data_IF_572153735550
#
_entry.id   IF_572153735550
#
_cell.length_a   1.000
_cell.length_b   1.000
_cell.length_c   1.000
_cell.angle_alpha   90.00
_cell.angle_beta   90.00
_cell.angle_gamma   90.00
#
_symmetry.space_group_name_H-M   'P 1'
#
loop_
_entity.id
_entity.type
_entity.pdbx_description
1 polymer ?
#
# COMPACT_ATOMS: atom_id res chain seq x y z
N UNK A 1 15.02 -67.65 20.17
CA UNK A 1 15.13 -66.76 20.56
C UNK A 1 15.01 -65.62 19.36
N UNK A 2 13.21 -65.32 19.31
CA UNK A 2 12.67 -64.39 18.03
C UNK A 2 13.26 -63.41 18.77
N UNK A 3 13.37 -62.23 17.89
CA UNK A 3 12.35 -60.45 18.48
C UNK A 3 12.54 -59.98 16.91
N UNK A 4 11.46 -59.99 16.37
CA UNK A 4 11.36 -59.19 15.70
C UNK A 4 10.84 -57.75 15.72
N UNK A 5 11.29 -56.43 15.15
CA UNK A 5 10.17 -55.78 15.54
C UNK A 5 11.62 -54.22 14.43
N UNK A 6 10.94 -53.93 13.11
CA UNK A 6 10.31 -53.03 12.22
C UNK A 6 10.32 -51.84 12.73
N UNK A 7 10.34 -50.94 11.75
CA UNK A 7 10.57 -49.44 11.01
C UNK A 7 9.71 -48.26 12.14
N UNK A 8 10.21 -47.78 12.06
CA UNK A 8 9.60 -46.41 12.17
C UNK A 8 10.33 -44.58 11.64
N UNK A 9 10.94 -44.38 11.03
CA UNK A 9 11.44 -43.12 10.63
C UNK A 9 10.05 -42.24 10.37
N UNK A 10 9.68 -41.65 11.66
CA UNK A 10 8.32 -40.31 11.38
C UNK A 10 8.97 -39.15 11.13
N UNK A 11 9.35 -39.02 9.60
CA UNK A 11 9.45 -37.52 9.28
C UNK A 11 8.37 -36.60 9.84
N UNK A 12 8.52 -35.55 10.71
CA UNK A 12 7.63 -34.53 11.78
C UNK A 12 7.64 -33.95 10.06
N UNK A 13 6.07 -34.09 9.67
CA UNK A 13 5.40 -32.83 8.78
C UNK A 13 5.59 -31.83 9.37
N UNK A 14 6.25 -30.49 8.98
CA UNK A 14 5.97 -29.34 9.81
C UNK A 14 4.05 -28.58 9.46
N UNK A 15 4.04 -28.74 11.09
CA UNK A 15 2.43 -28.11 11.05
C UNK A 15 2.82 -27.03 10.80
N UNK A 16 1.30 -26.68 9.75
CA UNK A 16 1.32 -25.57 9.00
C UNK A 16 0.83 -24.77 10.23
N UNK A 17 0.88 -23.90 10.75
CA UNK A 17 0.23 -22.85 11.67
C UNK A 17 -1.01 -22.05 10.54
N UNK A 18 -1.74 -22.75 10.51
CA UNK A 18 -2.82 -21.64 9.59
C UNK A 18 -2.84 -20.61 10.59
N UNK A 19 -1.71 -19.56 10.47
CA UNK A 19 -2.19 -17.90 11.30
C UNK A 19 -3.43 -17.60 10.71
N UNK A 20 -4.33 -18.08 11.88
CA UNK A 20 -5.18 -16.99 11.46
C UNK A 20 -5.26 -15.50 10.98
N UNK A 21 -5.84 -15.53 10.06
CA UNK A 21 -6.00 -13.98 9.25
C UNK A 21 -6.60 -13.17 9.82
N UNK A 22 -5.29 -12.30 10.91
CA UNK A 22 -6.01 -11.06 11.61
C UNK A 22 -6.69 -10.10 10.23
N UNK A 23 -7.86 -10.35 10.62
CA UNK A 23 -9.08 -9.53 9.90
C UNK A 23 -8.93 -8.25 10.74
N UNK A 24 -7.87 -6.84 10.27
CA UNK A 24 -7.75 -5.75 10.83
C UNK A 24 -9.33 -5.11 10.52
N UNK A 25 -9.71 -4.66 11.78
CA UNK A 25 -11.23 -3.41 11.39
C UNK A 25 -10.40 -2.04 11.69
N UNK A 26 -10.53 -1.54 10.53
CA UNK A 26 -10.25 -0.01 10.60
C UNK A 26 -10.81 0.76 12.22
N UNK A 27 -9.84 1.53 12.63
CA UNK A 27 -11.25 2.59 14.11
C UNK A 27 -11.14 3.50 13.11
N UNK A 28 -12.12 4.35 14.22
CA UNK A 28 -11.79 5.78 14.40
C UNK A 28 -10.62 6.51 14.65
N UNK A 29 -10.52 7.99 14.06
CA UNK A 29 -8.87 8.76 14.50
C UNK A 29 -8.94 9.19 15.86
N UNK A 30 -10.58 9.45 15.96
CA UNK A 30 -10.52 9.96 17.45
C UNK A 30 -10.55 8.83 18.59
N UNK A 31 -10.29 7.36 18.35
CA UNK A 31 -9.77 6.34 19.37
C UNK A 31 -8.70 6.30 19.46
N UNK A 32 -7.35 6.89 18.89
CA UNK A 32 -6.30 6.13 18.69
C UNK A 32 -5.57 7.33 20.18
N UNK A 33 -6.35 8.01 20.14
CA UNK A 33 -5.78 9.00 21.56
C UNK A 33 -4.71 9.70 21.07
N UNK A 34 -3.57 9.89 21.96
CA UNK A 34 -2.02 10.57 22.36
C UNK A 34 -1.42 9.77 21.43
N UNK A 35 -0.75 9.79 20.32
CA UNK A 35 0.34 9.38 19.71
C UNK A 35 1.12 8.45 20.51
N UNK A 36 1.67 7.87 20.90
CA UNK A 36 3.06 6.86 21.26
C UNK A 36 3.55 6.17 20.98
N UNK A 37 4.85 5.81 21.53
CA UNK A 37 6.02 4.70 20.39
C UNK A 37 5.17 3.10 20.56
N UNK A 38 4.11 3.11 21.75
CA UNK A 38 3.79 1.92 21.66
C UNK A 38 2.41 1.64 20.85
N UNK A 39 2.31 2.39 19.90
CA UNK A 39 1.23 2.03 19.00
C UNK A 39 1.28 1.16 17.89
N UNK A 40 0.59 -0.25 17.58
CA UNK A 40 0.91 -0.98 16.74
C UNK A 40 0.46 -0.02 15.31
N UNK A 41 1.47 0.03 14.76
CA UNK A 41 1.93 1.08 13.03
C UNK A 41 1.04 -0.10 12.19
N UNK A 42 0.41 -1.03 12.35
CA UNK A 42 -0.36 -2.22 11.78
C UNK A 42 -2.01 -1.82 11.53
N UNK A 43 -2.07 -0.85 13.12
CA UNK A 43 -3.68 -0.64 13.22
C UNK A 43 -4.22 0.04 11.69
N UNK A 44 -5.16 0.11 11.76
CA UNK A 44 -5.81 0.50 10.22
C UNK A 44 -6.79 1.63 10.65
N UNK A 45 -6.89 2.65 10.47
CA UNK A 45 -7.79 3.81 10.37
C UNK A 45 -8.76 4.15 9.46
N UNK A 46 -9.81 4.66 10.13
CA UNK A 46 -11.63 4.65 9.41
C UNK A 46 -11.00 5.86 8.08
N UNK A 47 -11.71 6.24 7.20
CA UNK A 47 -11.45 7.46 6.20
C UNK A 47 -12.86 8.01 6.96
N UNK A 48 -12.69 9.67 6.93
CA UNK A 48 -13.72 10.31 7.17
C UNK A 48 -13.72 11.45 6.12
N UNK A 49 -15.20 11.10 5.67
CA UNK A 49 -15.40 12.42 4.74
C UNK A 49 -15.47 14.03 5.73
N UNK A 50 -15.02 15.08 4.46
CA UNK A 50 -14.60 16.11 4.70
C UNK A 50 -16.03 16.96 5.59
N UNK A 51 -16.81 16.56 4.48
CA UNK A 51 -18.54 17.23 5.05
C UNK A 51 -18.87 16.20 6.51
N UNK A 52 -18.49 15.18 6.62
CA UNK A 52 -18.82 15.09 8.21
C UNK A 52 -18.20 15.46 8.84
N UNK A 53 -17.13 16.39 9.20
CA UNK A 53 -16.75 16.81 9.93
C UNK A 53 -16.59 18.43 9.63
N UNK A 54 -17.92 19.02 8.91
CA UNK A 54 -17.99 20.00 8.68
C UNK A 54 -17.20 20.97 8.10
N UNK A 55 -15.89 20.30 7.35
CA UNK A 55 -14.89 20.55 6.47
C UNK A 55 -15.46 20.97 4.97
N UNK A 56 -14.44 21.82 4.06
CA UNK A 56 -15.02 21.75 2.92
C UNK A 56 -13.37 21.06 2.14
N UNK A 57 -13.65 19.81 1.42
CA UNK A 57 -12.78 19.48 0.16
C UNK A 57 -11.94 20.06 -0.35
N UNK A 58 -10.52 20.33 -0.20
CA UNK A 58 -9.58 21.28 -0.59
C UNK A 58 -9.31 21.19 -1.79
N UNK A 59 -9.68 20.57 -2.59
CA UNK A 59 -9.46 19.95 -4.10
C UNK A 59 -9.57 18.99 -4.63
N UNK A 60 -9.98 18.92 -6.02
CA UNK A 60 -10.83 17.47 -6.58
C UNK A 60 -9.45 16.51 -6.80
N UNK A 61 -10.05 15.43 -6.58
CA UNK A 61 -8.65 14.52 -7.50
C UNK A 61 -9.68 13.58 -8.47
N UNK A 62 -8.92 13.65 -9.63
CA UNK A 62 -9.61 12.89 -10.80
C UNK A 62 -8.23 11.73 -11.47
N UNK A 63 -8.79 11.14 -11.62
CA UNK A 63 -8.17 9.81 -12.14
C UNK A 63 -8.65 8.73 -13.36
N UNK A 64 -7.63 8.75 -14.57
CA UNK A 64 -8.20 7.94 -15.51
C UNK A 64 -8.26 6.70 -15.48
N UNK A 65 -9.60 6.52 -16.11
CA UNK A 65 -9.34 4.94 -15.95
C UNK A 65 -8.22 3.88 -16.51
N UNK A 66 -7.25 4.02 -17.43
CA UNK A 66 -6.73 3.78 -17.72
C UNK A 66 -5.66 3.52 -16.36
N UNK A 67 -5.41 4.43 -15.63
CA UNK A 67 -4.68 4.47 -14.26
C UNK A 67 -5.21 3.42 -13.60
N UNK A 68 -6.04 4.44 -13.25
CA UNK A 68 -7.37 3.13 -12.36
C UNK A 68 -7.04 1.48 -12.43
N UNK A 69 -7.21 1.45 -13.62
CA UNK A 69 -7.26 -0.10 -14.11
C UNK A 69 -5.61 -0.96 -14.21
N UNK A 70 -4.59 -0.34 -14.21
CA UNK A 70 -3.18 -0.71 -13.93
C UNK A 70 -2.98 -0.65 -12.70
N UNK A 71 -3.76 0.12 -11.66
CA UNK A 71 -3.63 -0.09 -10.09
C UNK A 71 -4.47 -1.04 -9.66
N UNK A 72 -5.52 -1.59 -10.25
CA UNK A 72 -6.49 -2.14 -9.47
C UNK A 72 -5.67 -3.77 -10.18
N UNK A 73 -5.18 -3.85 -11.53
CA UNK A 73 -4.66 -5.44 -11.91
C UNK A 73 -3.49 -5.60 -10.91
N UNK A 74 -2.56 -4.30 -11.16
CA UNK A 74 -1.27 -4.70 -10.41
C UNK A 74 -1.43 -5.45 -9.04
N UNK A 75 -2.44 -4.30 -8.12
CA UNK A 75 -2.67 -5.25 -6.76
C UNK A 75 -3.19 -6.42 -6.56
N UNK A 76 -3.87 -7.11 -7.64
CA UNK A 76 -4.46 -8.22 -7.57
C UNK A 76 -3.19 -9.39 -8.61
N UNK A 77 -2.43 -9.27 -9.00
CA UNK A 77 -1.36 -10.01 -9.10
C UNK A 77 -0.66 -10.80 -8.28
N UNK A 78 -0.59 -10.38 -7.25
CA UNK A 78 -0.25 -11.31 -5.92
C UNK A 78 -0.91 -11.43 -4.75
N UNK A 79 -0.75 -11.68 -3.68
CA UNK A 79 -1.26 -11.49 -1.98
C UNK A 79 0.17 -11.00 -1.38
N UNK A 80 0.98 -10.89 -1.75
CA UNK A 80 1.83 -9.65 -0.94
C UNK A 80 1.73 -8.08 -1.61
N UNK A 81 1.84 -7.24 -0.48
CA UNK A 81 1.58 -5.79 -0.96
C UNK A 81 2.87 -5.26 -1.94
N UNK A 82 1.84 -4.50 -2.90
CA UNK A 82 2.82 -4.21 -3.91
C UNK A 82 2.49 -2.37 -3.50
N UNK A 83 3.61 -2.02 -4.73
CA UNK A 83 3.21 -0.20 -4.56
C UNK A 83 3.64 0.56 -5.82
N UNK A 84 3.29 1.65 -6.05
CA UNK A 84 3.64 2.27 -7.32
C UNK A 84 3.52 3.74 -7.22
N UNK A 85 4.03 4.31 -8.25
CA UNK A 85 3.61 5.58 -8.21
C UNK A 85 2.46 6.31 -8.99
N UNK A 86 2.40 7.43 -9.06
CA UNK A 86 0.64 8.08 -9.75
C UNK A 86 1.44 9.42 -10.66
N UNK A 87 1.31 9.33 -11.54
CA UNK A 87 1.63 10.29 -12.83
C UNK A 87 0.52 11.58 -12.94
N UNK A 88 0.79 12.47 -13.07
CA UNK A 88 -0.80 13.49 -13.08
C UNK A 88 0.02 14.54 -13.26
N UNK A 89 -0.86 15.57 -13.00
CA UNK A 89 -0.52 17.22 -13.38
C UNK A 89 -1.68 18.10 -12.52
N UNK A 90 -1.11 18.89 -11.49
CA UNK A 90 -1.97 19.78 -10.87
C UNK A 90 -2.08 21.29 -11.55
N UNK A 91 -3.77 21.19 -11.51
CA UNK A 91 -3.83 22.46 -12.05
C UNK A 91 -4.26 23.58 -10.43
N UNK A 92 -3.34 24.62 -10.23
CA UNK A 92 -3.48 25.32 -9.13
C UNK A 92 -4.95 26.09 -9.05
N UNK A 93 -5.42 26.44 -10.45
CA UNK A 93 -6.43 27.37 -10.59
C UNK A 93 -7.60 27.23 -10.18
N UNK A 94 -7.77 25.67 -11.02
CA UNK A 94 -8.98 24.67 -10.92
C UNK A 94 -9.10 24.17 -9.00
N UNK A 95 -7.75 23.96 -8.33
CA UNK A 95 -7.93 23.20 -7.40
C UNK A 95 -8.03 21.64 -7.49
N UNK A 96 -7.67 21.20 -8.68
CA UNK A 96 -7.54 19.99 -9.22
C UNK A 96 -6.28 18.87 -9.59
N UNK A 97 -6.25 18.05 -8.94
CA UNK A 97 -5.01 16.65 -9.24
C UNK A 97 -5.54 15.91 -9.93
N UNK A 98 -4.81 15.91 -11.30
CA UNK A 98 -5.36 14.90 -12.11
C UNK A 98 -4.52 13.80 -12.79
N UNK A 99 -4.50 12.98 -12.06
CA UNK A 99 -3.91 11.40 -12.21
C UNK A 99 -4.42 10.74 -13.29
N UNK A 100 -3.68 10.77 -14.39
CA UNK A 100 -3.30 10.46 -15.59
C UNK A 100 -2.76 8.83 -15.76
N UNK A 101 -1.65 8.81 -15.44
CA UNK A 101 -0.75 7.16 -15.14
C UNK A 101 -0.68 6.50 -14.15
N UNK A 102 -0.38 5.02 -14.21
CA UNK A 102 0.12 4.50 -13.15
C UNK A 102 1.62 3.99 -13.20
N UNK A 103 2.80 3.70 -12.76
CA UNK A 103 3.65 3.32 -12.75
C UNK A 103 3.71 2.25 -11.61
N UNK A 104 3.67 0.84 -11.75
CA UNK A 104 4.25 -0.10 -11.09
C UNK A 104 5.65 -0.24 -10.80
N UNK A 105 5.79 -0.13 -9.21
CA UNK A 105 7.10 -0.88 -8.67
C UNK A 105 7.35 -2.14 -8.74
N UNK A 106 7.69 -2.79 -10.26
CA UNK A 106 7.60 -4.34 -10.34
C UNK A 106 8.96 -4.71 -9.86
N UNK A 107 9.08 -4.36 -8.48
CA UNK A 107 10.61 -5.14 -7.32
C UNK A 107 9.70 -5.08 -6.13
N UNK A 108 9.72 -6.42 -5.22
CA UNK A 108 9.33 -6.93 -4.15
C UNK A 108 10.52 -7.61 -3.40
N UNK A 109 12.11 -7.33 -3.56
CA UNK A 109 13.34 -7.64 -3.09
C UNK A 109 13.53 -6.39 -1.70
N UNK A 110 14.60 -6.90 -0.66
CA UNK A 110 15.34 -6.13 -0.19
C UNK A 110 16.32 -4.92 -0.69
N UNK A 111 17.15 -5.21 -1.30
CA UNK A 111 18.65 -4.63 -2.29
C UNK A 111 17.76 -3.19 -2.78
N UNK A 112 18.42 -1.96 -2.22
CA UNK A 112 18.01 -1.05 -2.43
C UNK A 112 18.59 -0.49 -3.68
N UNK A 113 19.72 -1.02 -4.27
CA UNK A 113 19.84 -0.83 -5.24
C UNK A 113 19.15 -1.08 -6.67
N UNK A 114 18.49 -2.69 -6.24
CA UNK A 114 17.49 -2.89 -7.17
C UNK A 114 16.45 -1.58 -7.24
N UNK A 115 15.62 -1.65 -6.02
CA UNK A 115 14.81 -0.99 -6.01
C UNK A 115 15.34 0.70 -6.69
N UNK A 116 16.45 1.13 -6.46
CA UNK A 116 16.78 2.35 -7.13
C UNK A 116 16.70 2.58 -8.48
N UNK A 117 17.06 1.67 -9.24
CA UNK A 117 17.44 1.33 -10.42
C UNK A 117 15.60 0.84 -11.35
N UNK A 118 14.77 0.79 -10.67
CA UNK A 118 13.47 0.43 -10.65
C UNK A 118 12.60 2.11 -10.66
N UNK A 119 13.19 2.53 -9.80
CA UNK A 119 13.00 4.22 -9.75
C UNK A 119 13.20 5.03 -10.36
N UNK A 120 14.26 4.71 -11.31
CA UNK A 120 15.20 5.78 -12.26
C UNK A 120 14.42 5.47 -13.88
N UNK A 121 13.87 4.02 -13.38
CA UNK A 121 13.13 3.62 -14.72
C UNK A 121 11.81 4.11 -15.00
N UNK A 122 11.11 4.27 -13.55
CA UNK A 122 9.77 5.12 -13.53
C UNK A 122 10.25 6.60 -13.79
N UNK A 123 11.01 7.53 -13.20
CA UNK A 123 11.20 8.77 -13.60
C UNK A 123 11.75 9.08 -14.97
N UNK A 124 12.56 8.30 -15.50
CA UNK A 124 12.37 8.00 -17.02
C UNK A 124 11.59 7.85 -17.74
N UNK A 125 10.66 6.87 -17.36
CA UNK A 125 9.08 7.07 -18.31
C UNK A 125 7.71 7.90 -18.26
N UNK A 126 8.04 8.64 -16.80
CA UNK A 126 7.20 9.55 -16.48
C UNK A 126 7.94 10.55 -17.57
N UNK A 127 9.05 10.90 -16.97
CA UNK A 127 9.09 12.26 -18.21
C UNK A 127 9.02 12.17 -19.74
N UNK A 128 9.48 11.31 -20.19
CA UNK A 128 8.46 10.36 -21.18
C UNK A 128 7.39 10.98 -21.75
N UNK A 129 6.26 10.44 -20.64
CA UNK A 129 5.00 10.74 -21.00
C UNK A 129 4.37 12.32 -20.61
N UNK A 130 5.39 13.01 -19.92
CA UNK A 130 5.13 14.71 -19.70
C UNK A 130 4.53 14.66 -18.42
N UNK A 131 4.64 13.68 -17.61
CA UNK A 131 3.91 13.93 -16.10
C UNK A 131 4.71 14.26 -14.73
N UNK A 132 3.94 14.82 -14.06
CA UNK A 132 4.83 15.33 -12.90
C UNK A 132 4.74 13.83 -11.79
N UNK A 133 5.29 13.51 -10.96
CA UNK A 133 5.14 12.64 -9.71
C UNK A 133 3.70 13.35 -8.82
N UNK A 134 2.71 12.34 -9.01
CA UNK A 134 1.78 13.22 -8.26
C UNK A 134 0.89 12.70 -6.64
N UNK A 135 1.69 11.31 -6.71
CA UNK A 135 1.12 10.68 -5.28
C UNK A 135 1.63 8.88 -5.69
N UNK A 136 1.37 8.38 -4.85
CA UNK A 136 1.67 6.92 -4.89
C UNK A 136 0.54 5.77 -4.47
N UNK A 137 0.15 4.46 -4.83
CA UNK A 137 -0.61 3.74 -4.26
C UNK A 137 0.23 2.39 -3.59
N UNK A 138 -0.60 1.95 -2.98
CA UNK A 138 -0.18 0.22 -2.42
C UNK A 138 -1.77 -0.06 -1.90
N UNK A 139 -1.08 -1.66 -2.46
CA UNK A 139 -2.38 -2.75 -2.07
C UNK A 139 -2.59 -3.38 -0.36
N UNK A 140 -3.83 -3.34 0.35
CA UNK A 140 -3.80 -4.31 1.28
C UNK A 140 -4.40 -6.20 0.66
N UNK A 141 -4.00 -6.70 0.69
CA UNK A 141 -4.14 -8.16 -0.19
C UNK A 141 -5.07 -9.03 0.54
N UNK A 142 -4.81 -8.70 2.11
CA UNK A 142 -5.48 -9.25 2.99
C UNK A 142 -6.27 -8.46 4.57
N UNK A 143 -6.37 -7.04 3.84
CA UNK A 143 -6.94 -6.41 4.67
C UNK A 143 -7.43 -5.32 3.79
N UNK A 144 -8.61 -4.32 5.02
CA UNK A 144 -9.29 -3.52 4.48
C UNK A 144 -8.47 -2.54 3.54
N UNK A 145 -8.86 -1.58 2.42
CA UNK A 145 -7.96 -0.83 2.13
C UNK A 145 -7.92 0.64 2.36
N UNK A 146 -8.05 0.34 3.82
CA UNK A 146 -8.13 1.62 4.96
C UNK A 146 -6.53 2.12 4.89
N UNK A 147 -5.90 2.95 4.79
CA UNK A 147 -4.50 3.36 5.55
C UNK A 147 -4.24 2.65 6.75
N UNK A 148 -2.95 2.24 7.21
CA UNK A 148 -2.69 2.09 8.63
C UNK A 148 -1.69 3.25 9.03
N UNK A 149 -1.71 3.20 10.40
CA UNK A 149 -0.86 4.77 11.22
C UNK A 149 0.54 4.25 9.96
N UNK A 150 1.20 3.64 9.70
CA UNK A 150 2.18 3.52 9.13
C UNK A 150 2.25 4.17 7.98
N UNK A 151 1.12 4.38 7.03
CA UNK A 151 0.62 4.72 6.04
C UNK A 151 0.45 6.51 6.03
N UNK A 152 0.08 6.73 7.22
CA UNK A 152 -0.71 8.09 7.47
C UNK A 152 1.07 8.69 7.68
N UNK A 153 1.96 8.38 8.31
CA UNK A 153 3.32 8.86 8.57
C UNK A 153 3.95 9.15 7.45
N UNK A 154 3.80 7.79 6.66
CA UNK A 154 4.83 8.21 5.01
C UNK A 154 3.64 9.12 4.02
N UNK A 155 2.83 9.31 4.21
CA UNK A 155 2.09 10.03 3.57
C UNK A 155 2.24 11.77 4.12
N UNK A 156 2.24 12.04 5.56
CA UNK A 156 2.93 13.04 6.22
C UNK A 156 4.07 13.28 5.89
N UNK A 157 5.17 12.71 5.53
CA UNK A 157 6.46 13.04 5.38
C UNK A 157 6.42 13.40 3.74
N UNK A 158 5.74 13.32 2.78
CA UNK A 158 5.33 12.92 1.60
C UNK A 158 4.89 14.20 1.11
N UNK A 159 4.16 15.60 2.34
CA UNK A 159 3.33 16.55 2.20
C UNK A 159 3.55 17.73 3.01
N UNK A 160 4.67 17.00 3.84
CA UNK A 160 5.52 17.96 4.41
C UNK A 160 6.79 18.75 3.98
N UNK A 161 7.40 18.22 3.25
CA UNK A 161 8.84 18.62 2.67
C UNK A 161 8.28 19.19 0.97
#
# INVERSE_FOLDING_TARGET
MEISSNTNSEKQEPQLFNSIAIVRVPVKHTNLGIRSHAMDMSTMVELTSFSSLGKIQPFLVTISTTAALIVDLHCHLTDKEVCGYLGGHWDINAHNLAITSAFPCRYAGKDKTAAGMVEAEIARAMEWQRVTLVGWYHSHPRSHASPSLRDVDYQLDYQIK
#
